data_IF_890873433681
#
_entry.id   IF_890873433681
#
_cell.length_a   1.000
_cell.length_b   1.000
_cell.length_c   1.000
_cell.angle_alpha   90.00
_cell.angle_beta   90.00
_cell.angle_gamma   90.00
#
_symmetry.space_group_name_H-M   'P 1'
#
loop_
_entity.id
_entity.type
_entity.pdbx_description
1 polymer ?
#
# COMPACT_ATOMS: atom_id res chain seq x y z
N UNK A 1 27.51 -0.58 -27.27
CA UNK A 1 26.92 -0.82 -26.56
C UNK A 1 26.16 -1.20 -25.90
N UNK A 2 26.14 -0.69 -25.84
CA UNK A 2 26.00 -0.47 -25.29
C UNK A 2 24.85 -1.09 -24.89
N UNK A 3 25.31 -0.78 -24.60
CA UNK A 3 24.60 -0.95 -23.87
C UNK A 3 24.21 -0.49 -23.35
N UNK A 4 24.33 -0.81 -23.76
CA UNK A 4 24.07 -0.66 -22.71
C UNK A 4 23.18 -0.70 -22.16
N UNK A 5 23.08 -1.12 -22.46
CA UNK A 5 22.85 -0.85 -21.16
C UNK A 5 22.44 -0.81 -20.51
N UNK A 6 22.17 -1.06 -20.88
CA UNK A 6 21.74 -0.58 -19.76
C UNK A 6 21.29 -0.52 -18.87
N UNK A 7 21.28 -0.53 -19.02
CA UNK A 7 20.70 -0.49 -18.37
C UNK A 7 20.66 -0.07 -17.92
N UNK A 8 20.11 -0.23 -17.76
CA UNK A 8 19.54 -0.33 -17.30
C UNK A 8 19.02 -0.09 -16.31
N UNK A 9 19.63 0.34 -16.67
CA UNK A 9 19.22 0.36 -15.87
C UNK A 9 18.40 -0.27 -14.68
N UNK A 10 19.14 0.45 -14.31
CA UNK A 10 17.87 -0.60 -14.04
C UNK A 10 18.20 -0.11 -12.10
N UNK A 11 19.15 -0.07 -11.23
CA UNK A 11 19.02 0.50 -10.13
C UNK A 11 18.05 1.16 -9.54
N UNK A 12 17.61 2.23 -10.01
CA UNK A 12 16.08 2.99 -10.15
C UNK A 12 15.08 2.51 -9.94
N UNK A 13 14.78 1.82 -10.38
CA UNK A 13 13.97 0.90 -10.62
C UNK A 13 13.01 -0.39 -9.41
N UNK A 14 14.18 -1.03 -9.17
CA UNK A 14 14.19 -1.69 -7.63
C UNK A 14 13.64 -0.35 -6.40
N UNK A 15 13.75 0.62 -6.33
CA UNK A 15 13.94 1.53 -5.60
C UNK A 15 12.72 2.05 -5.66
N UNK A 16 11.95 2.37 -6.71
CA UNK A 16 10.65 2.73 -7.14
C UNK A 16 9.58 1.90 -6.91
N UNK A 17 10.08 0.52 -7.54
CA UNK A 17 8.93 -0.47 -6.84
C UNK A 17 8.64 -0.84 -5.92
N UNK A 18 9.60 -0.57 -4.75
CA UNK A 18 9.72 -0.71 -3.53
C UNK A 18 8.60 0.59 -3.23
N UNK A 19 8.65 1.64 -3.75
CA UNK A 19 8.16 2.56 -3.12
C UNK A 19 6.44 2.73 -3.45
N UNK A 20 5.92 1.87 -4.66
CA UNK A 20 5.01 1.72 -5.60
C UNK A 20 4.13 1.19 -4.96
N UNK A 21 4.54 0.14 -3.86
CA UNK A 21 3.96 -0.78 -2.97
C UNK A 21 3.68 -0.74 -1.82
N UNK A 22 3.71 0.70 -1.41
CA UNK A 22 3.35 1.17 -0.30
C UNK A 22 2.27 2.31 -0.03
N UNK A 23 1.55 2.27 1.36
CA UNK A 23 0.42 3.30 1.67
C UNK A 23 1.03 3.42 3.00
N UNK A 24 1.00 5.27 3.08
CA UNK A 24 1.61 5.95 4.25
C UNK A 24 -0.22 6.29 4.81
N UNK A 25 0.01 6.33 6.41
CA UNK A 25 -1.19 6.96 6.77
C UNK A 25 -0.93 7.92 7.59
N UNK A 26 -1.19 9.15 7.38
CA UNK A 26 -0.88 10.48 7.76
C UNK A 26 -2.24 11.46 7.71
N UNK A 27 -2.22 12.03 8.82
CA UNK A 27 -3.19 13.59 8.91
C UNK A 27 -4.40 12.54 8.18
N UNK A 28 -4.78 11.68 9.14
CA UNK A 28 -6.20 10.97 9.00
C UNK A 28 -6.96 10.66 7.25
N UNK A 29 -5.66 10.22 6.39
CA UNK A 29 -5.58 10.02 5.28
C UNK A 29 -4.40 9.03 4.20
N UNK A 30 -4.97 8.11 3.98
CA UNK A 30 -4.29 7.38 3.22
C UNK A 30 -3.66 7.42 1.65
N UNK A 31 -2.34 7.86 1.82
CA UNK A 31 -2.01 7.78 0.46
C UNK A 31 -0.44 7.37 -0.20
N UNK A 32 -0.32 7.11 -1.91
CA UNK A 32 -1.22 7.42 -2.48
C UNK A 32 -2.74 6.36 -2.51
N UNK A 33 -3.57 7.03 -2.76
CA UNK A 33 -4.87 6.34 -3.37
C UNK A 33 -5.93 6.95 -4.68
N UNK A 34 -6.00 6.10 -5.42
CA UNK A 34 -5.65 4.42 -5.67
C UNK A 34 -4.43 4.09 -5.67
N UNK A 35 -3.74 2.65 -5.24
CA UNK A 35 -2.63 2.63 -5.88
C UNK A 35 -2.56 1.46 -6.67
N UNK A 36 -2.02 1.41 -7.51
CA UNK A 36 -1.84 0.56 -8.65
C UNK A 36 -0.55 -0.31 -8.61
N UNK A 37 -1.16 -1.91 -8.60
CA UNK A 37 0.01 -3.00 -8.28
C UNK A 37 -0.13 -3.70 -9.28
N UNK A 38 1.06 -4.56 -9.00
CA UNK A 38 0.53 -6.02 -9.84
C UNK A 38 0.25 -6.97 -9.29
N UNK A 39 -0.54 -8.12 -9.88
CA UNK A 39 -0.91 -9.14 -9.13
C UNK A 39 -0.22 -9.93 -8.39
N UNK A 40 0.31 -10.57 -7.06
CA UNK A 40 1.19 -11.32 -6.66
C UNK A 40 2.34 -9.94 -5.71
N UNK A 41 1.69 -8.70 -6.06
CA UNK A 41 2.47 -7.51 -5.06
C UNK A 41 2.03 -7.42 -3.65
N UNK A 42 2.83 -7.98 -2.57
CA UNK A 42 2.31 -7.13 -1.50
C UNK A 42 2.56 -5.92 -1.36
N UNK A 43 1.30 -5.25 -0.56
CA UNK A 43 1.38 -3.67 -0.21
C UNK A 43 1.35 -3.60 1.18
N UNK A 44 2.22 -2.47 1.75
CA UNK A 44 2.68 -2.32 3.03
C UNK A 44 2.39 -0.74 3.42
N UNK A 45 0.92 -0.86 4.43
CA UNK A 45 0.80 0.42 5.02
C UNK A 45 1.52 0.61 6.18
N UNK A 46 1.70 2.08 6.26
CA UNK A 46 2.82 2.31 7.58
C UNK A 46 1.98 3.35 8.30
N UNK A 47 1.43 3.81 9.41
CA UNK A 47 0.74 4.59 10.13
C UNK A 47 2.13 5.64 10.63
N UNK A 48 2.10 7.07 9.61
CA UNK A 48 2.95 8.01 10.46
C UNK A 48 1.82 8.88 11.07
N UNK A 49 0.65 8.48 11.30
CA UNK A 49 0.10 9.67 12.39
C UNK A 49 0.41 9.26 13.88
N UNK A 50 0.21 10.37 15.10
CA UNK A 50 0.09 10.06 16.02
C UNK A 50 -0.84 9.22 16.93
N UNK A 51 -2.08 9.02 15.99
CA UNK A 51 -3.19 8.31 16.34
C UNK A 51 -3.10 6.83 16.03
N UNK A 52 -3.77 5.94 16.44
CA UNK A 52 -3.17 4.47 16.09
C UNK A 52 -4.61 4.38 15.25
N UNK A 53 -4.36 3.39 13.69
CA UNK A 53 -5.04 3.61 12.82
C UNK A 53 -5.36 1.77 12.44
N UNK A 54 -6.17 1.70 11.30
CA UNK A 54 -6.54 0.19 11.51
C UNK A 54 -6.64 0.23 9.40
N UNK A 55 -6.59 -1.17 9.01
CA UNK A 55 -6.79 -1.00 7.31
C UNK A 55 -7.68 -2.47 7.54
N UNK A 56 -8.48 -1.93 7.06
CA UNK A 56 -10.05 -3.04 7.04
C UNK A 56 -10.69 -3.24 5.70
N UNK A 57 -9.89 -4.13 4.44
CA UNK A 57 -11.07 -4.40 3.60
C UNK A 57 -12.50 -4.41 3.59
N UNK A 58 -13.89 -3.84 2.82
CA UNK A 58 -14.58 -3.64 2.52
C UNK A 58 -15.23 -5.09 2.78
N UNK A 59 -14.61 -5.78 1.70
CA UNK A 59 -15.17 -7.45 2.03
C UNK A 59 -14.50 -8.49 3.20
N UNK A 60 -13.88 -7.87 4.08
CA UNK A 60 -12.99 -8.65 5.00
C UNK A 60 -11.74 -9.43 4.66
N UNK A 61 -11.04 -9.45 3.12
CA UNK A 61 -10.22 -10.05 2.95
C UNK A 61 -9.02 -9.85 3.34
N UNK A 62 -9.01 -9.00 3.90
CA UNK A 62 -7.69 -8.80 5.00
C UNK A 62 -8.28 -7.79 6.28
N UNK A 63 -7.74 -7.31 7.40
CA UNK A 63 -7.86 -6.48 8.19
C UNK A 63 -6.56 -6.57 9.53
N UNK A 64 -6.04 -5.44 9.42
CA UNK A 64 -5.17 -5.21 10.46
C UNK A 64 -5.84 -5.07 12.04
N UNK A 65 -4.49 -5.39 12.76
CA UNK A 65 -5.12 -5.22 14.12
C UNK A 65 -5.25 -3.03 14.19
N UNK A 66 -4.89 -2.43 15.28
CA UNK A 66 -4.56 -1.51 15.65
C UNK A 66 -3.40 -1.09 15.48
N UNK A 67 -2.34 -0.20 14.76
CA UNK A 67 -1.52 0.32 14.35
C UNK A 67 -1.00 1.70 14.77
N UNK A 68 0.14 1.52 16.12
CA UNK A 68 0.50 2.48 16.59
C UNK A 68 1.66 3.49 15.78
N UNK A 69 1.76 4.80 15.99
CA UNK A 69 2.89 5.38 15.43
C UNK A 69 4.02 4.45 14.63
N UNK A 70 4.42 4.50 13.55
CA UNK A 70 5.61 3.72 12.76
C UNK A 70 4.94 1.90 12.47
N UNK A 71 3.92 1.85 13.16
CA UNK A 71 4.30 0.19 12.78
C UNK A 71 3.33 0.24 11.77
N UNK A 72 3.24 -0.96 11.03
CA UNK A 72 2.63 -1.65 9.35
C UNK A 72 2.01 -2.70 9.35
N UNK A 73 1.43 -3.18 8.39
CA UNK A 73 0.74 -3.80 7.77
C UNK A 73 0.85 -4.16 6.37
N UNK A 74 1.11 -5.79 6.12
CA UNK A 74 1.03 -5.59 4.90
C UNK A 74 -0.18 -7.24 4.59
N UNK A 75 -0.12 -7.11 3.06
CA UNK A 75 -1.21 -7.88 2.76
C UNK A 75 -0.93 -8.10 1.48
N UNK A 76 -0.50 -9.39 0.83
CA UNK A 76 -0.21 -9.85 -0.73
C UNK A 76 -1.14 -10.03 -1.38
N UNK A 77 -1.33 -9.34 -2.64
CA UNK A 77 -2.80 -9.17 -3.75
C UNK A 77 -2.45 -10.46 -4.53
N UNK A 78 -3.12 -11.38 -4.53
CA UNK A 78 -2.65 -12.40 -5.70
C UNK A 78 -3.54 -12.32 -6.83
N UNK A 79 -4.99 -11.55 -6.72
CA UNK A 79 -5.32 -11.35 -7.91
C UNK A 79 -5.97 -10.45 -8.25
N UNK A 80 -6.21 -10.05 -10.14
CA UNK A 80 -6.49 -8.28 -10.43
C UNK A 80 -7.65 -8.30 -9.80
N UNK A 81 -8.05 -7.05 -9.42
CA UNK A 81 -9.19 -6.82 -9.26
C UNK A 81 -9.21 -5.11 -8.39
N UNK A 82 -10.35 -4.87 -7.65
CA UNK A 82 -10.17 -3.41 -7.11
C UNK A 82 -10.55 -3.67 -5.81
N UNK A 83 -9.59 -3.11 -4.40
CA UNK A 83 -10.07 -3.72 -3.16
C UNK A 83 -10.02 -2.15 -2.59
N UNK A 84 -11.22 -1.90 -1.71
CA UNK A 84 -11.65 -1.24 -1.23
C UNK A 84 -11.29 -1.23 0.53
N UNK A 85 -10.47 -0.28 1.23
CA UNK A 85 -10.21 -0.58 2.23
C UNK A 85 -10.39 1.12 3.57
N UNK A 86 -10.86 0.48 4.84
CA UNK A 86 -11.53 2.13 5.50
C UNK A 86 -10.50 1.63 6.87
N UNK A 87 -10.50 2.63 7.44
CA UNK A 87 -10.37 2.47 9.25
C UNK A 87 -10.91 2.40 10.03
N UNK A 88 -11.25 1.32 10.92
CA UNK A 88 -11.97 1.17 11.21
C UNK A 88 -12.34 2.22 12.51
N UNK A 89 -11.53 2.79 12.75
CA UNK A 89 -11.57 3.80 14.24
C UNK A 89 -12.24 5.19 13.23
N UNK A 90 -11.88 5.12 11.96
CA UNK A 90 -11.86 6.98 11.36
C UNK A 90 -12.76 6.30 10.01
N UNK A 91 -14.03 5.93 9.80
CA UNK A 91 -14.26 5.69 8.41
C UNK A 91 -14.64 5.99 7.29
N UNK A 92 -14.41 7.50 7.80
CA UNK A 92 -14.12 8.77 6.56
C UNK A 92 -12.76 8.80 5.77
N UNK A 93 -11.87 7.84 6.82
CA UNK A 93 -10.70 7.44 6.02
C UNK A 93 -10.99 5.74 5.39
N UNK A 94 -10.66 6.63 3.90
CA UNK A 94 -10.93 5.14 2.71
C UNK A 94 -9.76 5.27 1.84
N UNK A 95 -9.64 4.28 1.24
CA UNK A 95 -8.83 3.90 0.14
C UNK A 95 -8.84 2.52 -0.50
N UNK A 96 -8.32 2.64 -2.02
CA UNK A 96 -8.16 2.05 -2.93
C UNK A 96 -7.19 1.34 -3.65
N UNK A 97 -7.31 -0.20 -3.33
CA UNK A 97 -5.86 -0.73 -4.29
C UNK A 97 -6.45 -1.18 -5.36
N UNK A 98 -5.40 -1.15 -6.88
CA UNK A 98 -6.26 -1.66 -7.92
C UNK A 98 -4.95 -2.82 -8.09
N UNK A 99 -5.72 -4.03 -8.69
CA UNK A 99 -4.47 -4.57 -8.78
C UNK A 99 -4.77 -5.31 -9.86
N UNK A 100 -3.91 -5.36 -11.03
CA UNK A 100 -3.39 -5.48 -12.63
C UNK A 100 -2.67 -6.52 -12.62
#
# INVERSE_FOLDING_TARGET
MAILGAMEVHGPSVADTADSTRVVVKDFMFSPTPLTVKAGSPVTWTNMDDEPHTVVSDTGLFKSGGMDTNETFSFKFDKPGTYHFTCSIHPRMVGTIVVQ
#
